data_IF_906606605526
#
_entry.id   IF_906606605526
#
_cell.length_a   1.000
_cell.length_b   1.000
_cell.length_c   1.000
_cell.angle_alpha   90.00
_cell.angle_beta   90.00
_cell.angle_gamma   90.00
#
_symmetry.space_group_name_H-M   'P 1'
#
loop_
_entity.id
_entity.type
_entity.pdbx_description
1 polymer ?
#
# COMPACT_ATOMS: atom_id res chain seq x y z
N UNK A 1 -22.50 -3.54 -35.76
CA UNK A 1 -20.76 -3.63 -34.89
C UNK A 1 -20.99 -1.86 -33.65
N UNK A 2 -21.44 -2.00 -32.71
CA UNK A 2 -21.56 -1.11 -32.06
C UNK A 2 -20.00 -0.60 -31.29
N UNK A 3 -19.17 0.15 -31.49
CA UNK A 3 -18.10 1.06 -31.03
C UNK A 3 -18.10 0.50 -29.71
N UNK A 4 -17.71 0.31 -29.02
CA UNK A 4 -17.11 0.74 -27.74
C UNK A 4 -16.69 1.02 -27.10
N UNK A 5 -16.83 2.79 -26.77
CA UNK A 5 -16.42 3.59 -26.46
C UNK A 5 -15.74 3.45 -25.01
N UNK A 6 -14.29 3.19 -24.80
CA UNK A 6 -13.60 2.92 -23.62
C UNK A 6 -13.52 4.62 -23.45
N UNK A 7 -14.71 4.50 -22.13
CA UNK A 7 -14.19 6.06 -21.78
C UNK A 7 -13.23 5.78 -20.06
N UNK A 8 -11.94 6.15 -20.61
CA UNK A 8 -11.05 6.63 -19.60
C UNK A 8 -11.15 7.26 -18.49
N UNK A 9 -12.18 6.59 -17.69
CA UNK A 9 -12.55 7.41 -16.33
C UNK A 9 -11.64 6.32 -15.05
N UNK A 10 -10.64 5.42 -15.50
CA UNK A 10 -9.48 4.60 -14.22
C UNK A 10 -9.06 5.02 -13.60
N UNK A 11 -9.22 4.80 -12.57
CA UNK A 11 -8.25 4.90 -11.35
C UNK A 11 -8.98 5.46 -10.02
N UNK A 12 -9.99 6.10 -10.06
CA UNK A 12 -10.66 7.27 -8.69
C UNK A 12 -12.37 6.73 -8.02
N UNK A 13 -12.90 6.46 -9.05
CA UNK A 13 -14.35 6.07 -8.17
C UNK A 13 -14.01 4.37 -8.44
N UNK A 14 -13.55 2.99 -8.45
CA UNK A 14 -13.48 1.63 -9.02
C UNK A 14 -12.92 1.32 -7.75
N UNK A 15 -13.33 1.75 -6.69
CA UNK A 15 -13.24 0.62 -5.14
C UNK A 15 -14.53 -0.38 -5.34
N UNK A 16 -14.02 -1.65 -5.14
CA UNK A 16 -15.67 -2.47 -4.86
C UNK A 16 -16.48 -1.51 -4.26
N UNK A 17 -17.72 -1.47 -5.26
CA UNK A 17 -18.93 -1.05 -4.24
C UNK A 17 -19.02 -1.08 -2.46
N UNK A 18 -19.30 -0.09 -1.78
CA UNK A 18 -18.43 0.00 -0.07
C UNK A 18 -19.74 -1.38 0.29
N UNK A 19 -20.69 -1.18 -0.74
CA UNK A 19 -21.51 -2.56 -0.09
C UNK A 19 -21.08 -4.11 -0.29
N UNK A 20 -19.84 -4.68 -0.69
CA UNK A 20 -19.20 -5.82 -1.09
C UNK A 20 -17.81 -6.14 0.62
N UNK A 21 -17.87 -4.95 0.97
CA UNK A 21 -16.90 -4.74 2.23
C UNK A 21 -18.05 -4.28 3.64
N UNK A 22 -18.48 -5.23 4.63
CA UNK A 22 -17.63 -6.19 4.85
C UNK A 22 -17.57 -7.77 4.62
N UNK A 23 -16.68 -8.39 4.74
CA UNK A 23 -16.76 -9.74 4.45
C UNK A 23 -15.47 -10.63 4.73
N UNK A 24 -15.38 -11.60 4.76
CA UNK A 24 -14.59 -12.68 4.67
C UNK A 24 -13.17 -13.05 3.47
N UNK A 25 -12.12 -12.84 3.42
CA UNK A 25 -11.25 -13.24 2.20
C UNK A 25 -10.10 -13.81 2.93
N UNK A 26 -9.94 -14.98 1.55
CA UNK A 26 -8.36 -16.07 1.92
C UNK A 26 -7.48 -15.25 1.35
N UNK A 27 -6.40 -15.10 1.75
CA UNK A 27 -5.19 -14.63 1.03
C UNK A 27 -4.68 -15.87 0.62
N UNK A 28 -3.77 -15.77 -0.63
CA UNK A 28 -3.19 -16.52 -1.23
C UNK A 28 -2.19 -15.95 -2.18
N UNK A 29 -0.64 -17.17 -1.87
CA UNK A 29 0.14 -15.93 -2.61
C UNK A 29 0.58 -17.03 -4.13
N UNK A 30 1.66 -16.39 -4.35
CA UNK A 30 2.30 -16.92 -5.72
C UNK A 30 3.62 -16.64 -5.51
N UNK A 31 4.40 -18.29 -5.21
CA UNK A 31 5.67 -17.86 -5.48
C UNK A 31 6.55 -18.19 -6.46
N UNK A 32 6.15 -16.99 -7.23
CA UNK A 32 6.60 -16.82 -8.78
C UNK A 32 7.27 -15.31 -9.04
N UNK A 33 7.81 -15.31 -10.15
CA UNK A 33 8.09 -13.80 -10.93
C UNK A 33 7.05 -13.81 -11.98
N UNK A 34 6.77 -12.45 -12.05
CA UNK A 34 5.80 -11.96 -12.93
C UNK A 34 6.12 -10.86 -13.82
N UNK A 35 6.41 -11.32 -15.36
CA UNK A 35 7.18 -9.96 -16.08
C UNK A 35 5.60 -8.76 -16.21
N UNK A 36 5.96 -8.15 -16.39
CA UNK A 36 5.06 -6.91 -16.40
C UNK A 36 5.40 -6.45 -18.28
N UNK A 37 3.97 -6.37 -19.07
CA UNK A 37 3.92 -6.67 -20.13
C UNK A 37 3.75 -5.16 -20.65
N UNK A 38 3.16 -4.14 -19.88
CA UNK A 38 3.24 -2.91 -20.30
C UNK A 38 2.63 -1.82 -19.44
N UNK A 39 3.66 -1.59 -18.82
CA UNK A 39 3.88 -0.43 -17.78
C UNK A 39 3.11 1.10 -17.83
N UNK A 40 2.55 1.70 -17.55
CA UNK A 40 1.62 3.34 -17.24
C UNK A 40 1.96 3.81 -16.59
N UNK A 41 2.88 5.03 -16.23
CA UNK A 41 2.22 6.27 -15.25
C UNK A 41 1.20 6.75 -15.87
N UNK A 42 0.33 7.15 -15.33
CA UNK A 42 -1.05 8.12 -15.22
C UNK A 42 -0.61 9.73 -14.31
N UNK A 43 -1.01 10.32 -15.37
CA UNK A 43 -1.10 12.10 -14.49
C UNK A 43 -1.98 12.23 -13.48
N UNK A 44 -1.32 12.81 -12.49
CA UNK A 44 -1.60 13.13 -11.56
C UNK A 44 -3.18 13.97 -11.50
N UNK A 45 -4.31 13.67 -11.11
CA UNK A 45 -5.43 14.29 -11.32
C UNK A 45 -5.62 15.91 -11.22
N UNK A 46 -6.11 16.98 -11.94
CA UNK A 46 -6.52 18.19 -11.85
C UNK A 46 -6.52 18.96 -13.34
N UNK A 47 -5.75 18.67 -14.11
CA UNK A 47 -5.86 19.37 -15.10
C UNK A 47 -6.19 18.76 -16.64
N UNK A 48 -7.59 19.90 -16.76
CA UNK A 48 -8.15 19.52 -18.02
C UNK A 48 -7.77 19.00 -19.19
N UNK A 49 -8.33 18.01 -19.56
CA UNK A 49 -7.81 17.36 -21.45
C UNK A 49 -7.54 18.51 -22.11
N UNK A 50 -6.12 18.60 -22.82
CA UNK A 50 -5.71 19.34 -23.91
C UNK A 50 -4.48 18.50 -24.27
N UNK A 51 -4.63 18.27 -25.36
CA UNK A 51 -4.07 17.11 -26.13
C UNK A 51 -2.37 16.45 -26.24
N UNK A 52 -3.04 15.32 -26.73
CA UNK A 52 -2.26 14.65 -27.31
C UNK A 52 -1.39 13.83 -26.69
N UNK A 53 -1.49 12.44 -26.84
CA UNK A 53 -0.98 11.35 -26.96
C UNK A 53 0.30 11.58 -27.49
N UNK A 54 1.22 11.31 -27.16
CA UNK A 54 2.71 11.29 -27.59
C UNK A 54 3.59 9.72 -27.07
N UNK A 55 3.31 8.90 -27.74
CA UNK A 55 4.39 7.24 -27.88
C UNK A 55 5.52 8.32 -27.88
N UNK A 56 6.48 7.86 -26.49
CA UNK A 56 8.00 8.32 -26.51
C UNK A 56 8.36 7.53 -25.59
N UNK A 57 9.99 6.74 -25.74
CA UNK A 57 10.41 6.31 -24.94
C UNK A 57 11.01 7.57 -23.88
N UNK A 58 10.15 7.74 -22.85
CA UNK A 58 10.94 8.90 -21.83
C UNK A 58 11.58 8.68 -20.79
N UNK A 59 12.94 8.23 -20.57
CA UNK A 59 13.47 8.15 -19.58
C UNK A 59 13.48 9.63 -19.02
N UNK A 60 12.21 9.80 -18.51
CA UNK A 60 12.17 11.30 -17.68
C UNK A 60 12.80 11.06 -16.20
N UNK A 61 14.48 12.11 -16.46
CA UNK A 61 15.23 12.55 -15.50
C UNK A 61 14.08 13.18 -14.48
N UNK A 62 13.20 12.80 -14.14
CA UNK A 62 12.35 13.83 -12.72
C UNK A 62 13.24 14.91 -11.88
N UNK A 63 13.40 16.00 -11.98
CA UNK A 63 14.22 16.66 -11.30
C UNK A 63 13.59 16.43 -9.64
N UNK A 64 15.17 15.51 -8.80
CA UNK A 64 15.37 14.88 -7.87
C UNK A 64 14.66 15.68 -6.76
N UNK A 65 14.34 17.11 -7.07
CA UNK A 65 14.23 18.04 -5.83
C UNK A 65 12.83 18.15 -5.25
N UNK A 66 11.50 17.44 -6.03
CA UNK A 66 10.63 17.37 -6.23
C UNK A 66 9.76 15.62 -6.84
N UNK A 67 10.27 14.70 -6.16
CA UNK A 67 9.58 13.31 -6.66
C UNK A 67 8.45 13.13 -6.10
N UNK A 68 7.21 13.54 -7.16
CA UNK A 68 6.23 13.16 -6.66
C UNK A 68 5.49 11.89 -7.42
N UNK A 69 5.31 10.96 -6.69
CA UNK A 69 5.13 9.37 -7.36
C UNK A 69 3.77 9.39 -7.73
N UNK A 70 4.03 9.28 -9.47
CA UNK A 70 2.72 9.57 -10.14
C UNK A 70 1.71 7.81 -10.04
N UNK A 71 0.74 7.81 -9.79
CA UNK A 71 0.01 6.82 -10.22
C UNK A 71 0.61 5.84 -11.11
N UNK A 72 0.16 4.83 -11.05
CA UNK A 72 0.60 3.81 -12.32
C UNK A 72 -0.07 2.69 -12.24
N UNK A 73 0.44 1.78 -13.19
CA UNK A 73 -0.89 0.62 -13.51
C UNK A 73 0.19 -0.19 -14.36
N UNK A 74 -0.03 -1.82 -14.48
CA UNK A 74 -0.09 -2.30 -15.55
C UNK A 74 -0.20 -3.80 -15.61
N UNK A 75 -0.57 -5.05 -16.80
CA UNK A 75 -1.28 -5.72 -17.15
C UNK A 75 -0.25 -6.93 -16.37
N UNK A 76 -0.64 -8.06 -15.30
CA UNK A 76 0.22 -8.86 -15.32
C UNK A 76 0.77 -10.06 -16.16
N UNK A 77 1.78 -10.51 -17.05
CA UNK A 77 1.77 -11.43 -17.63
C UNK A 77 0.94 -12.39 -17.74
N UNK A 78 0.71 -13.46 -18.30
CA UNK A 78 -0.28 -14.64 -18.71
C UNK A 78 0.61 -15.56 -18.23
N UNK A 79 -0.40 -16.29 -17.52
CA UNK A 79 0.60 -18.00 -16.93
C UNK A 79 1.91 -18.93 -18.17
N UNK A 80 2.65 -19.24 -17.71
CA UNK A 80 3.79 -20.03 -18.56
C UNK A 80 3.04 -21.56 -18.00
N UNK A 81 3.63 -22.47 -18.82
CA UNK A 81 3.08 -23.82 -19.01
C UNK A 81 3.39 -25.14 -16.98
N UNK A 82 4.29 -24.49 -16.67
CA UNK A 82 5.05 -24.67 -15.35
C UNK A 82 4.05 -24.83 -14.19
N UNK A 83 2.87 -24.21 -14.47
CA UNK A 83 2.12 -23.61 -12.77
C UNK A 83 1.26 -24.80 -12.27
N UNK A 84 0.82 -24.93 -11.29
CA UNK A 84 0.27 -25.67 -10.62
C UNK A 84 -1.05 -25.00 -11.31
N UNK A 85 -2.57 -26.12 -11.27
CA UNK A 85 -3.28 -25.51 -12.06
C UNK A 85 -4.05 -23.96 -11.27
N UNK A 86 -4.22 -24.35 -9.37
CA UNK A 86 -4.46 -23.51 -8.69
C UNK A 86 -4.06 -22.24 -8.98
N UNK A 87 -3.00 -22.16 -9.23
CA UNK A 87 -1.91 -20.76 -9.31
C UNK A 87 -2.25 -20.28 -10.48
N UNK A 88 -2.23 -20.75 -11.55
CA UNK A 88 -2.77 -20.46 -13.00
C UNK A 88 -3.97 -20.69 -13.18
N UNK A 89 -5.14 -20.62 -12.47
CA UNK A 89 -6.68 -19.91 -12.58
C UNK A 89 -6.23 -18.97 -11.72
N UNK A 90 -5.78 -18.61 -10.62
CA UNK A 90 -5.60 -17.58 -9.80
C UNK A 90 -4.52 -16.38 -10.49
N UNK A 91 -3.76 -16.68 -11.66
CA UNK A 91 -2.79 -16.02 -12.56
C UNK A 91 -3.77 -15.19 -13.85
N UNK A 92 -4.44 -16.31 -14.02
CA UNK A 92 -5.48 -16.44 -14.93
C UNK A 92 -6.54 -15.13 -15.02
N UNK A 93 -6.86 -15.33 -13.62
CA UNK A 93 -7.81 -14.33 -13.20
C UNK A 93 -7.04 -12.75 -13.32
N UNK A 94 -5.88 -13.21 -11.95
CA UNK A 94 -5.05 -11.88 -12.42
C UNK A 94 -4.63 -10.96 -13.29
N UNK A 95 -3.90 -11.88 -14.26
CA UNK A 95 -3.99 -11.57 -15.63
C UNK A 95 -5.49 -10.49 -16.57
N UNK A 96 -6.49 -11.06 -15.92
CA UNK A 96 -7.87 -10.69 -17.44
C UNK A 96 -7.75 -9.36 -16.75
N UNK A 97 -7.47 -8.39 -15.59
CA UNK A 97 -7.58 -6.76 -15.51
C UNK A 97 -6.38 -6.46 -15.23
N UNK A 98 -6.26 -5.25 -15.70
CA UNK A 98 -4.91 -4.30 -15.00
C UNK A 98 -5.21 -4.16 -13.87
N UNK A 99 -3.76 -3.77 -13.30
CA UNK A 99 -3.33 -3.16 -11.68
C UNK A 99 -2.94 -2.43 -11.07
N UNK A 100 -3.55 -1.80 -10.74
CA UNK A 100 -3.36 0.02 -10.17
C UNK A 100 -2.59 0.13 -8.81
N UNK A 101 -1.32 1.13 -8.71
CA UNK A 101 -1.03 1.73 -7.61
C UNK A 101 -1.46 3.09 -7.66
N UNK A 102 -2.26 3.22 -6.53
CA UNK A 102 -2.12 4.43 -6.12
C UNK A 102 -1.40 5.09 -4.73
N UNK A 103 -0.77 6.30 -5.36
CA UNK A 103 0.65 6.54 -4.79
C UNK A 103 0.08 7.19 -2.87
N UNK A 104 -0.83 7.71 -3.27
CA UNK A 104 -1.49 8.71 -1.47
C UNK A 104 -2.12 7.29 -1.23
N UNK A 105 -2.15 6.07 -1.32
CA UNK A 105 -2.40 4.70 -0.55
C UNK A 105 -1.39 4.21 0.01
N UNK A 106 -1.73 4.03 1.81
CA UNK A 106 -0.26 3.71 3.01
C UNK A 106 -0.90 2.30 3.65
N UNK A 107 0.25 1.41 3.26
CA UNK A 107 -1.09 -0.04 4.30
C UNK A 107 0.58 0.62 5.60
N UNK A 108 -0.03 0.37 6.41
CA UNK A 108 0.35 0.42 8.21
C UNK A 108 0.07 -1.14 8.55
N UNK A 109 0.74 -1.66 9.51
CA UNK A 109 1.08 -2.89 10.19
C UNK A 109 1.01 -2.27 11.76
N UNK A 110 -0.12 -3.06 12.35
CA UNK A 110 -0.10 -2.12 13.77
C UNK A 110 0.60 -3.30 14.67
N UNK A 111 1.55 -2.51 15.77
CA UNK A 111 2.63 -3.28 16.58
C UNK A 111 1.57 -3.90 17.66
N UNK A 112 0.64 -3.23 18.09
CA UNK A 112 -0.23 -3.80 19.13
C UNK A 112 -1.90 -3.59 18.83
N UNK A 113 -2.63 -4.92 18.21
CA UNK A 113 -3.98 -5.20 18.10
C UNK A 113 -4.88 -4.31 18.17
N UNK A 114 -6.02 -3.27 17.46
CA UNK A 114 -6.60 -2.42 18.10
C UNK A 114 -8.04 -3.40 17.94
N UNK A 115 -8.97 -3.46 18.80
CA UNK A 115 -10.05 -3.57 18.82
C UNK A 115 -11.14 -3.24 17.60
N UNK A 116 -11.99 -4.18 17.40
CA UNK A 116 -12.86 -3.94 16.13
C UNK A 116 -14.16 -2.85 16.64
N UNK A 117 -14.83 -1.87 16.04
CA UNK A 117 -15.56 -1.06 16.05
C UNK A 117 -16.87 -1.31 16.74
N UNK A 118 -17.71 -3.19 16.45
CA UNK A 118 -18.73 -3.44 17.18
C UNK A 118 -18.25 -3.68 18.21
N UNK A 119 -17.16 -4.21 18.67
CA UNK A 119 -16.59 -4.56 20.44
C UNK A 119 -16.50 -3.29 21.10
N UNK A 120 -16.65 -2.03 20.57
CA UNK A 120 -16.43 -0.42 21.13
C UNK A 120 -18.47 -0.31 21.88
N UNK A 121 -19.38 -1.08 21.30
CA UNK A 121 -20.68 -0.59 21.60
C UNK A 121 -21.20 -2.30 22.23
N UNK A 122 -21.08 -1.82 23.55
CA UNK A 122 -21.75 -3.04 24.62
C UNK A 122 -23.09 -3.59 23.97
N UNK A 123 -23.81 -2.80 23.19
CA UNK A 123 -25.49 -3.27 22.77
C UNK A 123 -25.78 -3.93 21.81
N UNK A 124 -24.35 -4.49 20.68
CA UNK A 124 -24.39 -5.41 19.94
C UNK A 124 -23.79 -6.39 20.27
N UNK A 125 -23.72 -7.52 20.65
CA UNK A 125 -22.85 -9.04 20.08
C UNK A 125 -22.19 -9.01 19.18
N UNK A 126 -20.81 -8.23 18.62
CA UNK A 126 -20.04 -9.05 17.45
C UNK A 126 -19.99 -10.24 17.15
N UNK A 127 -20.16 -10.66 16.23
CA UNK A 127 -19.88 -12.09 15.06
C UNK A 127 -18.65 -12.16 15.57
N UNK A 128 -17.98 -13.90 15.37
CA UNK A 128 -16.79 -14.23 16.54
C UNK A 128 -15.75 -13.63 14.93
N UNK A 129 -15.78 -13.30 13.96
CA UNK A 129 -15.14 -13.05 12.71
C UNK A 129 -14.97 -11.16 13.94
N UNK A 130 -16.20 -10.27 14.18
CA UNK A 130 -16.28 -9.24 14.28
C UNK A 130 -15.48 -8.77 16.05
N UNK A 131 -14.98 -9.70 16.70
CA UNK A 131 -14.55 -9.71 17.82
C UNK A 131 -13.32 -9.88 17.80
N UNK A 132 -12.59 -10.25 16.01
CA UNK A 132 -10.88 -10.23 16.11
C UNK A 132 -10.34 -8.99 16.15
N UNK A 133 -9.31 -8.70 16.35
CA UNK A 133 -8.81 -7.42 16.60
C UNK A 133 -8.27 -7.22 15.26
N UNK A 134 -8.25 -6.01 14.99
CA UNK A 134 -7.39 -5.37 14.18
C UNK A 134 -6.05 -5.31 13.98
N UNK A 135 -5.06 -5.62 12.90
CA UNK A 135 -3.79 -5.78 12.69
C UNK A 135 -3.39 -4.94 11.51
N UNK A 136 -3.64 -4.58 10.87
CA UNK A 136 -3.28 -3.81 9.44
C UNK A 136 -4.56 -3.14 9.47
N UNK A 137 -4.04 -1.52 8.49
CA UNK A 137 -5.33 -0.65 8.20
C UNK A 137 -4.65 -0.51 6.79
N UNK A 138 -5.37 -0.03 5.58
CA UNK A 138 -4.94 0.88 4.56
C UNK A 138 -5.61 1.88 4.70
N UNK A 139 -4.69 3.12 4.11
CA UNK A 139 -5.54 4.84 4.24
C UNK A 139 -5.14 5.33 3.37
N UNK A 140 -6.37 5.86 2.51
CA UNK A 140 -5.67 6.87 1.48
C UNK A 140 -5.66 8.41 2.02
N UNK A 141 -4.03 8.90 1.46
CA UNK A 141 -3.38 9.88 2.03
C UNK A 141 -4.88 11.54 1.26
N UNK A 142 -4.93 12.42 2.16
CA UNK A 142 -6.35 13.29 1.28
C UNK A 142 -5.15 14.41 0.59
N UNK A 143 -5.35 14.66 -0.47
CA UNK A 143 -4.66 15.92 -1.09
C UNK A 143 -4.18 16.64 -0.39
N UNK A 144 -2.95 17.47 -0.47
CA UNK A 144 -2.83 18.90 0.10
C UNK A 144 -2.39 18.57 1.46
N UNK A 145 -2.49 16.88 1.87
CA UNK A 145 -1.86 16.28 3.62
C UNK A 145 -0.05 16.94 3.49
N UNK A 146 0.31 17.53 4.12
CA UNK A 146 1.70 17.94 3.91
C UNK A 146 2.66 16.44 4.35
N UNK A 147 3.40 16.31 3.17
CA UNK A 147 4.71 15.49 3.30
C UNK A 147 5.55 16.30 3.86
N UNK A 148 6.90 14.89 4.58
CA UNK A 148 7.78 15.42 4.46
C UNK A 148 8.81 16.02 3.36
N UNK A 149 9.85 16.63 3.93
CA UNK A 149 10.93 17.15 2.56
C UNK A 149 11.99 17.11 3.08
N UNK A 150 13.06 15.88 2.13
CA UNK A 150 14.06 15.48 1.85
C UNK A 150 14.98 15.96 0.81
N UNK A 151 16.25 15.38 0.79
CA UNK A 151 17.45 15.24 -0.42
C UNK A 151 18.09 13.91 -0.82
N UNK A 152 18.57 13.51 -1.61
CA UNK A 152 18.87 12.37 -2.07
C UNK A 152 20.78 12.90 -2.76
N UNK A 153 21.74 12.76 -1.14
CA UNK A 153 22.78 12.94 -1.23
C UNK A 153 23.62 11.65 -1.78
N UNK A 154 24.97 12.22 -2.91
CA UNK A 154 25.69 10.90 -3.19
C UNK A 154 26.36 10.25 -2.27
N UNK A 155 26.35 9.13 -2.25
CA UNK A 155 27.29 8.21 -1.17
C UNK A 155 29.27 8.84 -1.82
N UNK A 156 29.77 8.54 -1.00
CA UNK A 156 31.23 8.20 -1.11
C UNK A 156 31.67 7.09 -2.41
N UNK A 157 30.58 6.42 -2.66
CA UNK A 157 30.97 5.07 -3.22
C UNK A 157 29.54 5.11 -4.18
N UNK A 158 29.79 5.38 -5.76
CA UNK A 158 28.61 4.88 -6.54
C UNK A 158 28.10 3.41 -6.58
N UNK A 159 26.77 2.84 -6.38
CA UNK A 159 26.00 3.55 -6.58
C UNK A 159 24.55 3.84 -5.33
N UNK A 160 25.74 3.90 -4.09
CA UNK A 160 25.26 4.66 -2.73
C UNK A 160 24.21 5.99 -3.03
N UNK A 161 23.28 6.13 -2.57
CA UNK A 161 22.29 7.41 -1.96
C UNK A 161 21.97 7.69 -0.23
N UNK A 162 21.76 8.35 -0.11
CA UNK A 162 21.38 9.17 1.44
C UNK A 162 20.56 9.73 1.87
N UNK A 163 19.47 9.40 2.32
CA UNK A 163 18.33 10.58 2.71
C UNK A 163 19.06 11.29 3.56
N UNK A 164 18.72 12.83 2.88
CA UNK A 164 19.43 13.97 3.63
C UNK A 164 18.45 15.04 4.37
N UNK A 165 19.05 15.86 4.80
CA UNK A 165 17.93 17.81 5.02
C UNK A 165 16.38 16.99 5.26
N UNK A 166 15.62 16.10 5.85
CA UNK A 166 14.52 15.51 5.99
C UNK A 166 13.61 16.14 7.22
N UNK A 167 12.91 16.61 7.11
CA UNK A 167 11.96 17.98 7.81
C UNK A 167 10.35 17.36 7.59
N UNK A 168 9.53 17.40 8.94
CA UNK A 168 8.53 16.95 8.90
C UNK A 168 7.62 18.11 8.92
N UNK A 169 6.51 17.88 8.53
CA UNK A 169 4.75 19.09 8.87
C UNK A 169 4.81 18.90 10.53
N UNK A 170 4.89 20.45 10.93
CA UNK A 170 4.70 20.78 12.34
C UNK A 170 3.23 19.52 12.65
N UNK A 171 3.14 19.47 14.19
CA UNK A 171 2.45 18.35 14.52
C UNK A 171 0.92 18.83 14.52
N UNK A 172 0.52 19.89 14.66
CA UNK A 172 -0.67 20.12 14.52
C UNK A 172 -1.49 19.66 12.93
N UNK A 173 -0.92 19.27 12.18
CA UNK A 173 -1.53 19.22 11.21
C UNK A 173 -1.60 18.05 10.51
N UNK A 174 -1.26 16.95 11.52
CA UNK A 174 -1.03 15.64 11.21
C UNK A 174 -1.98 14.63 11.03
N UNK A 175 -3.48 15.53 11.83
CA UNK A 175 -5.11 14.63 11.99
C UNK A 175 -5.82 14.56 10.56
N UNK A 176 -6.38 13.46 9.80
CA UNK A 176 -7.66 13.72 8.56
C UNK A 176 -8.10 12.92 8.76
N UNK A 177 -9.41 12.90 8.51
CA UNK A 177 -10.70 11.90 8.09
C UNK A 177 -10.44 10.82 6.83
N UNK A 178 -10.74 9.84 7.47
CA UNK A 178 -10.33 8.58 6.05
C UNK A 178 -11.38 7.59 6.40
N UNK A 179 -11.67 7.15 4.93
CA UNK A 179 -12.62 5.87 5.24
C UNK A 179 -11.30 4.74 5.00
N UNK A 180 -11.15 4.44 6.42
CA UNK A 180 -9.80 2.89 6.41
C UNK A 180 -10.27 1.80 6.14
N UNK A 181 -9.62 1.22 5.16
CA UNK A 181 -9.92 -0.46 5.47
C UNK A 181 -9.13 -0.99 6.43
N UNK A 182 -9.88 -2.13 7.40
CA UNK A 182 -9.48 -2.77 8.47
C UNK A 182 -9.10 -4.38 7.76
N UNK A 183 -8.27 -4.86 8.47
CA UNK A 183 -7.81 -6.32 8.48
C UNK A 183 -8.11 -7.00 9.89
N UNK A 184 -8.73 -7.88 9.78
CA UNK A 184 -9.24 -8.55 11.15
C UNK A 184 -8.82 -10.54 10.83
N UNK A 185 -7.91 -10.77 11.29
CA UNK A 185 -6.62 -11.75 11.13
C UNK A 185 -7.80 -12.93 11.91
N UNK A 186 -8.47 -13.94 10.90
CA UNK A 186 -8.93 -15.16 11.56
C UNK A 186 -8.38 -16.12 12.04
N UNK A 187 -8.94 -16.81 13.13
CA UNK A 187 -8.00 -18.01 13.55
C UNK A 187 -8.06 -19.03 12.21
N UNK A 188 -7.21 -19.82 12.29
CA UNK A 188 -7.00 -21.27 11.43
C UNK A 188 -7.81 -22.59 11.68
N UNK A 189 -8.98 -22.79 11.09
CA UNK A 189 -9.86 -23.81 11.74
C UNK A 189 -9.08 -24.87 10.80
N UNK A 190 -8.05 -25.71 11.31
CA UNK A 190 -7.50 -27.00 11.54
C UNK A 190 -6.33 -27.30 10.22
N UNK A 191 -5.52 -28.27 10.26
CA UNK A 191 -4.51 -28.66 9.08
C UNK A 191 -5.12 -28.61 7.77
N UNK A 192 -4.11 -27.77 6.75
CA UNK A 192 -3.88 -27.71 5.68
C UNK A 192 -3.43 -28.88 5.22
N UNK A 193 -3.87 -29.74 4.85
CA UNK A 193 -3.32 -30.87 4.05
C UNK A 193 -3.27 -30.84 2.80
N UNK A 194 -2.96 -30.16 1.97
CA UNK A 194 -3.02 -30.31 0.62
C UNK A 194 -1.97 -29.24 -0.13
N UNK A 195 -0.89 -30.11 -1.05
CA UNK A 195 -0.19 -28.94 -2.07
C UNK A 195 -0.73 -28.42 -3.04
N UNK A 196 -1.36 -27.38 -2.75
CA UNK A 196 -2.23 -26.29 -3.50
C UNK A 196 -1.75 -24.79 -2.80
N UNK A 197 -1.71 -23.64 -3.31
CA UNK A 197 -1.11 -22.59 -2.97
C UNK A 197 -1.38 -21.92 -1.83
N UNK A 198 0.31 -21.55 -1.10
CA UNK A 198 0.41 -21.51 0.57
C UNK A 198 -1.01 -20.90 1.08
N UNK A 199 -1.74 -21.46 1.47
CA UNK A 199 -2.79 -20.78 2.00
C UNK A 199 -2.46 -19.93 3.54
N UNK A 200 -2.32 -19.09 3.46
CA UNK A 200 -1.45 -18.16 4.50
C UNK A 200 -2.54 -17.64 6.30
N UNK A 201 -4.17 -17.72 5.27
CA UNK A 201 -5.03 -17.21 6.37
C UNK A 201 -6.45 -16.34 5.67
N UNK A 202 -7.66 -16.95 6.28
CA UNK A 202 -8.19 -16.15 6.12
C UNK A 202 -8.31 -14.67 7.05
N UNK A 203 -8.64 -13.60 6.55
CA UNK A 203 -8.99 -12.41 7.09
C UNK A 203 -10.63 -11.82 6.59
N UNK A 204 -10.69 -11.32 7.69
CA UNK A 204 -12.12 -10.69 7.36
C UNK A 204 -12.05 -8.77 7.35
N UNK A 205 -12.43 -8.43 6.44
CA UNK A 205 -11.90 -7.22 5.79
C UNK A 205 -13.22 -6.21 6.03
N UNK A 206 -12.86 -5.02 6.84
CA UNK A 206 -13.73 -3.63 7.43
C UNK A 206 -13.84 -2.83 6.38
N UNK A 207 -14.42 -1.58 6.55
CA UNK A 207 -14.29 -0.26 6.24
C UNK A 207 -15.14 0.61 7.01
N UNK A 208 -13.98 1.75 7.78
CA UNK A 208 -14.14 2.42 8.90
C UNK A 208 -14.01 3.90 8.49
N UNK A 209 -14.73 4.68 9.29
CA UNK A 209 -14.25 6.33 9.35
C UNK A 209 -13.25 6.29 10.62
N UNK A 210 -12.53 6.96 9.93
CA UNK A 210 -11.70 7.25 11.35
C UNK A 210 -11.17 8.47 11.42
N UNK A 211 -10.45 9.30 12.48
CA UNK A 211 -9.40 10.13 11.86
C UNK A 211 -8.32 9.49 12.06
N UNK A 212 -7.14 9.35 11.20
CA UNK A 212 -5.72 9.28 11.72
C UNK A 212 -5.22 10.73 12.10
N UNK A 213 -3.87 9.94 13.09
CA UNK A 213 -3.38 11.25 13.53
C UNK A 213 -1.96 10.18 13.49
N UNK A 214 -0.76 10.82 12.33
CA UNK A 214 0.27 10.14 12.64
C UNK A 214 1.45 10.83 11.41
N UNK A 215 2.61 11.13 11.96
CA UNK A 215 3.67 11.66 10.91
C UNK A 215 4.12 11.05 10.22
N UNK A 216 3.73 9.20 9.92
CA UNK A 216 4.43 8.46 8.86
C UNK A 216 3.70 8.47 7.64
N UNK A 217 2.47 9.07 7.75
CA UNK A 217 1.50 9.39 6.31
C UNK A 217 2.19 10.62 5.37
N UNK A 218 3.00 11.52 6.28
CA UNK A 218 3.97 12.32 5.61
C UNK A 218 5.30 11.98 4.85
N UNK A 219 5.36 10.22 5.27
CA UNK A 219 6.71 9.51 4.07
C UNK A 219 6.17 8.59 3.32
N UNK A 220 4.79 8.43 2.66
CA UNK A 220 4.84 7.81 2.00
C UNK A 220 5.18 7.77 0.82
N UNK A 221 5.84 9.22 0.41
CA UNK A 221 5.96 9.60 -1.00
C UNK A 221 7.66 9.42 -1.24
N UNK A 222 8.20 9.45 0.80
CA UNK A 222 10.06 8.71 0.43
C UNK A 222 9.77 7.55 -0.21
N UNK A 223 9.22 6.31 0.64
CA UNK A 223 9.39 4.70 0.26
C UNK A 223 8.81 5.10 -1.21
N UNK A 224 8.26 5.68 -1.75
CA UNK A 224 7.75 5.57 -3.37
C UNK A 224 9.32 5.89 -4.10
N UNK A 225 9.70 7.25 -3.65
CA UNK A 225 11.16 7.25 -4.32
C UNK A 225 12.19 6.65 -3.99
N UNK A 226 12.77 5.81 -2.77
CA UNK A 226 13.58 5.53 -2.62
C UNK A 226 13.52 3.74 -3.20
N UNK A 227 11.96 3.37 -3.81
CA UNK A 227 11.82 1.96 -4.37
C UNK A 227 12.06 2.61 -5.90
N UNK A 228 11.89 3.56 -6.37
CA UNK A 228 11.76 4.09 -7.41
C UNK A 228 13.50 4.31 -7.94
N UNK A 229 14.32 4.92 -6.95
CA UNK A 229 15.35 5.01 -7.20
C UNK A 229 16.71 3.41 -7.83
N UNK A 230 15.69 2.73 -6.57
CA UNK A 230 16.40 1.18 -6.31
C UNK A 230 16.52 0.39 -7.73
N UNK A 231 15.06 1.00 -8.70
CA UNK A 231 14.83 0.22 -10.11
C UNK A 231 15.38 0.72 -10.73
N UNK A 232 15.95 1.91 -10.19
CA UNK A 232 17.06 2.83 -11.74
C UNK A 232 18.45 2.29 -11.10
N UNK A 233 18.87 0.99 -9.69
CA UNK A 233 20.03 0.68 -9.63
C UNK A 233 20.58 1.55 -8.46
N UNK A 234 20.12 2.27 -7.86
CA UNK A 234 20.65 3.02 -7.20
C UNK A 234 20.28 3.21 -5.72
N UNK A 235 21.20 2.69 -4.62
CA UNK A 235 20.47 2.06 -3.42
C UNK A 235 20.54 2.98 -2.04
N UNK A 236 19.72 3.28 -1.96
CA UNK A 236 19.60 4.19 -0.74
C UNK A 236 19.94 3.75 0.54
N UNK A 237 20.91 3.78 1.52
CA UNK A 237 21.63 2.60 2.64
C UNK A 237 21.41 3.79 3.04
N UNK A 238 20.64 4.72 3.71
CA UNK A 238 20.50 5.17 5.23
C UNK A 238 20.50 6.82 4.82
N UNK A 239 20.02 7.29 6.32
CA UNK A 239 19.02 8.62 6.65
C UNK A 239 20.44 9.08 7.35
N UNK A 240 21.09 10.17 6.56
CA UNK A 240 22.20 11.08 7.67
C UNK A 240 21.05 11.96 8.43
N UNK A 241 21.38 12.41 9.45
CA UNK A 241 21.30 13.03 10.65
C UNK A 241 21.80 14.37 10.66
N UNK A 242 21.35 15.74 10.53
CA UNK A 242 22.16 16.98 10.28
C UNK A 242 22.87 17.04 11.53
N UNK A 243 24.32 17.68 10.93
CA UNK A 243 25.04 17.68 11.89
C UNK A 243 25.08 18.41 13.25
N UNK A 244 23.97 19.05 13.75
CA UNK A 244 23.76 19.74 14.66
C UNK A 244 23.05 19.05 15.34
N UNK A 245 22.59 17.88 15.36
CA UNK A 245 21.39 16.68 15.71
C UNK A 245 22.94 15.50 16.60
N UNK A 246 23.47 15.16 15.56
CA UNK A 246 24.51 14.46 16.34
C UNK A 246 25.87 15.03 17.05
N UNK A 247 25.99 15.89 17.13
CA UNK A 247 26.58 16.56 18.02
C UNK A 247 25.67 16.85 19.25
N UNK A 248 24.72 16.82 19.55
CA UNK A 248 23.75 17.19 20.82
C UNK A 248 23.33 15.62 21.36
N UNK A 249 24.17 14.32 20.49
CA UNK A 249 23.18 13.17 21.40
C UNK A 249 22.13 13.07 20.67
N UNK A 250 20.90 13.24 20.61
CA UNK A 250 20.09 13.69 20.30
C UNK A 250 19.46 13.25 18.91
N UNK A 251 19.44 12.26 18.63
CA UNK A 251 18.13 11.77 17.07
C UNK A 251 17.16 11.64 17.64
N UNK A 252 16.40 12.84 17.31
CA UNK A 252 14.91 13.36 17.26
C UNK A 252 14.38 12.79 16.13
N UNK A 253 14.39 11.82 15.64
CA UNK A 253 14.01 10.99 14.87
C UNK A 253 12.59 10.45 15.30
N UNK A 254 11.58 11.12 14.23
CA UNK A 254 9.97 10.59 14.82
C UNK A 254 9.30 9.12 15.24
N UNK A 255 10.81 8.45 14.35
CA UNK A 255 10.58 7.03 13.95
C UNK A 255 11.67 6.54 13.55
N UNK A 256 11.75 5.00 13.60
CA UNK A 256 12.33 3.78 13.34
C UNK A 256 12.88 4.14 12.17
N UNK A 257 13.71 3.76 11.62
CA UNK A 257 13.95 3.38 10.33
C UNK A 257 14.55 2.11 9.83
N UNK A 258 14.11 1.26 9.86
CA UNK A 258 14.59 -0.32 9.23
C UNK A 258 14.73 -0.66 8.35
N UNK A 259 16.05 -0.93 7.42
CA UNK A 259 16.37 -1.37 5.95
C UNK A 259 16.09 -2.99 6.01
N UNK A 260 15.25 -3.52 4.56
CA UNK A 260 15.11 -4.90 4.33
C UNK A 260 16.38 -4.64 3.74
N UNK A 261 16.64 -6.31 2.95
CA UNK A 261 17.14 -6.84 2.04
C UNK A 261 17.39 -6.15 0.48
N UNK A 262 16.45 -5.06 0.47
CA UNK A 262 16.23 -5.11 -0.90
C UNK A 262 16.61 -3.47 -0.67
N UNK A 263 17.06 -3.07 0.33
CA UNK A 263 17.50 -1.29 0.76
C UNK A 263 16.37 -0.79 0.95
N UNK A 264 15.26 -0.87 0.93
CA UNK A 264 13.72 -0.53 1.18
C UNK A 264 13.26 0.26 2.56
N UNK A 265 13.32 0.74 3.19
CA UNK A 265 13.02 1.65 4.14
C UNK A 265 11.55 1.61 4.91
N UNK A 266 11.98 0.31 5.59
CA UNK A 266 10.64 0.51 6.43
C UNK A 266 10.65 1.80 7.29
N UNK A 267 9.28 2.42 7.50
CA UNK A 267 9.28 3.79 8.67
C UNK A 267 8.34 3.00 9.42
N UNK A 268 9.03 2.92 11.48
CA UNK A 268 7.86 2.49 12.42
C UNK A 268 8.03 4.01 13.34
N UNK A 269 6.77 4.09 13.38
CA UNK A 269 5.83 5.22 14.77
C UNK A 269 4.96 5.21 14.98
N UNK A 270 4.64 6.27 16.01
CA UNK A 270 3.04 6.31 16.34
C UNK A 270 2.35 6.87 15.32
N UNK A 271 1.00 6.00 15.97
CA UNK A 271 -0.38 6.18 14.82
C UNK A 271 -1.24 6.24 16.17
N UNK A 272 -2.04 7.59 16.22
CA UNK A 272 -3.38 7.24 16.42
C UNK A 272 -4.50 7.25 16.33
N UNK A 273 -5.72 6.20 16.11
CA UNK A 273 -6.37 6.15 15.19
C UNK A 273 -7.39 6.46 16.54
N UNK A 274 -8.65 7.49 15.81
CA UNK A 274 -10.08 8.08 16.67
C UNK A 274 -10.93 7.27 15.64
N UNK A 275 -12.23 6.61 16.77
CA UNK A 275 -13.28 6.13 15.89
C UNK A 275 -14.19 6.38 16.55
N UNK A 276 -15.16 6.76 16.45
CA UNK A 276 -16.39 7.66 16.85
C UNK A 276 -17.35 6.25 16.96
N UNK A 277 -18.10 5.96 17.79
CA UNK A 277 -19.02 4.83 18.61
C UNK A 277 -20.35 5.86 17.72
N UNK A 278 -21.17 4.35 18.25
CA UNK A 278 -22.75 4.98 17.55
C UNK A 278 -23.81 6.08 18.28
N UNK A 279 -23.51 6.39 19.51
CA UNK A 279 -23.44 7.32 20.75
C UNK A 279 -22.87 8.47 20.68
N UNK A 280 -22.37 8.46 19.22
CA UNK A 280 -20.79 9.87 18.93
C UNK A 280 -19.80 9.63 19.88
N UNK A 281 -19.80 8.73 20.87
CA UNK A 281 -18.38 8.72 21.89
C UNK A 281 -17.29 8.39 20.57
N UNK A 282 -16.09 9.50 21.43
CA UNK A 282 -14.86 9.03 20.51
C UNK A 282 -13.87 8.14 21.83
N UNK A 283 -13.57 7.53 21.10
CA UNK A 283 -12.37 6.06 21.03
C UNK A 283 -11.15 6.43 20.62
N UNK A 284 -10.62 6.30 21.07
CA UNK A 284 -8.53 6.65 20.88
C UNK A 284 -7.75 5.30 20.62
N UNK A 285 -7.08 5.25 19.82
CA UNK A 285 -6.24 4.06 19.92
C UNK A 285 -5.47 4.66 19.73
N UNK A 286 -4.06 4.82 20.46
CA UNK A 286 -2.69 5.02 19.92
C UNK A 286 -1.67 3.24 19.89
N UNK A 287 -1.04 3.32 19.10
CA UNK A 287 -0.13 2.45 19.08
C UNK A 287 1.07 2.77 18.35
N UNK A 288 1.89 1.76 17.93
CA UNK A 288 2.91 2.05 17.09
C UNK A 288 2.67 1.25 15.62
N UNK A 289 2.57 1.84 14.48
CA UNK A 289 2.45 1.48 13.40
C UNK A 289 4.06 1.16 12.24
N UNK A 290 3.88 0.13 11.59
CA UNK A 290 5.09 -0.23 10.59
C UNK A 290 4.89 0.20 9.10
N UNK A 291 5.25 0.62 8.17
CA UNK A 291 4.90 0.83 6.62
C UNK A 291 5.19 -0.93 5.93
N UNK A 292 4.93 -0.97 5.26
CA UNK A 292 5.50 -1.88 4.65
C UNK A 292 5.90 -2.31 2.81
N UNK A 293 7.46 -1.33 2.74
CA UNK A 293 7.66 -0.86 1.77
C UNK A 293 7.42 -1.64 0.56
N UNK A 294 8.37 -3.12 0.68
CA UNK A 294 8.32 -3.93 -0.41
C UNK A 294 6.69 -4.57 -1.32
N UNK A 295 6.13 -4.72 -0.72
CA UNK A 295 4.68 -4.49 -1.42
C UNK A 295 3.73 -3.59 -1.80
N UNK A 296 4.03 -3.48 -3.11
CA UNK A 296 2.76 -2.09 -3.25
C UNK A 296 1.76 -2.63 -3.18
N UNK A 297 0.46 -2.16 -2.20
CA UNK A 297 -1.05 -2.08 -2.61
C UNK A 297 -1.33 -1.72 -3.85
N UNK A 298 -2.18 -2.59 -4.75
CA UNK A 298 -2.87 -2.59 -5.63
C UNK A 298 -4.54 -2.84 -5.77
N UNK A 299 -5.22 -2.33 -6.91
CA UNK A 299 -6.20 -2.27 -7.28
C UNK A 299 -6.68 -2.61 -8.39
N UNK A 300 -7.33 -3.83 -8.89
CA UNK A 300 -8.46 -4.35 -10.15
C UNK A 300 -9.56 -4.11 -10.29
N UNK A 301 -9.81 -2.76 -10.68
CA UNK A 301 -10.79 -2.12 -10.71
C UNK A 301 -12.13 -2.40 -11.87
N UNK A 302 -11.73 -3.34 -13.02
CA UNK A 302 -12.26 -4.02 -13.86
C UNK A 302 -12.55 -5.21 -13.46
N UNK A 303 -12.48 -5.75 -12.17
CA UNK A 303 -12.09 -6.89 -11.73
C UNK A 303 -13.73 -7.50 -11.44
N UNK A 304 -14.82 -8.20 -12.31
CA UNK A 304 -16.15 -8.71 -11.77
C UNK A 304 -15.34 -10.01 -10.69
N UNK A 305 -14.62 -10.65 -10.74
CA UNK A 305 -14.31 -11.82 -9.80
C UNK A 305 -13.92 -11.97 -8.64
N UNK A 306 -13.69 -11.09 -7.92
CA UNK A 306 -14.08 -10.67 -6.35
C UNK A 306 -12.68 -10.21 -5.97
N UNK A 307 -11.89 -10.06 -6.53
CA UNK A 307 -10.21 -10.04 -6.16
C UNK A 307 -9.65 -8.07 -6.11
N UNK A 308 -9.70 -7.89 -4.76
CA UNK A 308 -10.21 -6.37 -4.40
C UNK A 308 -8.84 -5.78 -3.96
N UNK A 309 -7.97 -6.49 -3.90
CA UNK A 309 -6.73 -6.33 -2.55
C UNK A 309 -5.72 -7.70 -3.61
N UNK A 310 -4.66 -6.58 -3.88
CA UNK A 310 -3.11 -7.82 -4.67
C UNK A 310 -2.26 -6.24 -3.70
N UNK A 311 -1.16 -7.92 -3.97
CA UNK A 311 -0.13 -6.61 -2.93
C UNK A 311 1.51 -7.55 -4.18
N UNK A 312 2.51 -6.95 -4.51
CA UNK A 312 3.44 -7.31 -4.98
C UNK A 312 4.63 -6.43 -4.82
N UNK A 313 6.10 -7.41 -4.71
CA UNK A 313 7.09 -6.86 -4.55
C UNK A 313 7.88 -6.52 -5.50
N UNK A 314 8.52 -5.19 -6.25
CA UNK A 314 9.10 -5.15 -7.21
C UNK A 314 10.25 -5.55 -6.94
N UNK A 315 11.34 -6.56 -7.68
CA UNK A 315 12.30 -7.21 -6.87
C UNK A 315 13.28 -6.36 -8.65
N UNK A 316 12.81 -6.12 -9.66
CA UNK A 316 14.18 -5.97 -10.56
C UNK A 316 12.82 -5.02 -11.74
N UNK A 317 13.36 -4.35 -12.98
CA UNK A 317 12.89 -3.51 -13.71
C UNK A 317 11.60 -4.71 -14.48
N UNK A 318 10.49 -4.48 -14.50
CA UNK A 318 9.66 -5.14 -15.13
C UNK A 318 9.83 -6.26 -14.36
N UNK A 319 10.06 -6.42 -13.34
CA UNK A 319 9.66 -8.21 -12.45
C UNK A 319 8.74 -7.67 -11.48
N UNK A 320 7.96 -8.59 -10.78
CA UNK A 320 7.18 -8.69 -9.65
C UNK A 320 7.39 -9.53 -8.87
N UNK A 321 8.02 -10.00 -7.89
CA UNK A 321 7.64 -10.99 -6.85
C UNK A 321 6.66 -10.71 -5.40
N UNK A 322 6.66 -11.63 -4.74
CA UNK A 322 6.18 -11.39 -3.81
C UNK A 322 4.50 -11.64 -3.72
N UNK A 323 3.93 -12.13 -4.77
CA UNK A 323 2.75 -11.48 -4.84
C UNK A 323 1.21 -12.12 -4.40
N UNK A 324 0.76 -11.41 -3.55
CA UNK A 324 -0.51 -11.38 -2.42
C UNK A 324 -1.70 -11.61 -2.97
N UNK A 325 -2.60 -12.38 -3.08
CA UNK A 325 -3.93 -11.87 -3.86
C UNK A 325 -5.18 -12.27 -2.59
N UNK A 326 -6.00 -11.05 -2.38
CA UNK A 326 -7.28 -11.46 -1.30
C UNK A 326 -8.25 -11.76 -2.55
N UNK A 327 -8.79 -13.18 -2.34
CA UNK A 327 -10.59 -13.54 -2.92
C UNK A 327 -11.32 -13.70 -2.01
N UNK A 328 -12.64 -12.87 -2.26
CA UNK A 328 -13.48 -13.15 -1.53
C UNK A 328 -13.75 -14.94 -1.75
N UNK A 329 -14.02 -15.64 -0.70
CA UNK A 329 -14.83 -16.92 -0.35
C UNK A 329 -16.02 -16.64 -0.79
N UNK A 330 -15.81 -17.43 -2.07
CA UNK A 330 -17.71 -17.47 -2.67
C UNK A 330 -18.27 -18.92 -2.29
N UNK A 331 -19.42 -18.84 -1.38
CA UNK A 331 -19.91 -19.84 -0.90
C UNK A 331 -20.48 -21.09 -1.90
#
# INVERSE_FOLDING_TARGET
>A
MAEHNVTAREGIEERLPPRSIPGVFRRLEIQRELEITDFNWHSDEGTQSGTQDCDMPFVEQQDISQFHPRPWSFQPGVPTAEMSAGEQELLMQLSGNRVYHHPRKMRLNLEHPIPFYATLNEDVLPSVQEAQPMTCIHVEIPVGHPSATYEFQQGATEPELFLANLRYPSEEILAFDAEVTCWHPLPRSGQSTSAAPLDEMDVYITKEKMTVISKLASLTHISDHVAHEALNGKFVTGVMSEPAEAAMGRSIQPFVTTWHEQYLPSFEGSLTLVQTDRSSNQHRHTTNARTFPPAKDVTRPEADDGYCFASFAWTAPGILSDISVMGRNRP
#
